data_IF_861983879339
#
_entry.id   IF_861983879339
#
_cell.length_a   1.000
_cell.length_b   1.000
_cell.length_c   1.000
_cell.angle_alpha   90.00
_cell.angle_beta   90.00
_cell.angle_gamma   90.00
#
_symmetry.space_group_name_H-M   'P 1'
#
loop_
_entity.id
_entity.type
_entity.pdbx_description
1 polymer ?
#
# COMPACT_ATOMS: atom_id res chain seq x y z
N UNK A 1 47.61 3.94 -19.31
CA UNK A 1 46.95 2.80 -19.58
C UNK A 1 45.49 3.02 -18.90
N UNK A 2 44.65 4.64 -18.83
CA UNK A 2 43.72 5.06 -17.47
C UNK A 2 42.26 4.20 -18.22
N UNK A 3 42.05 3.19 -17.42
CA UNK A 3 40.71 2.95 -17.20
C UNK A 3 39.10 3.77 -16.39
N UNK A 4 38.94 4.55 -17.64
CA UNK A 4 37.66 5.30 -17.14
C UNK A 4 36.56 4.93 -16.57
N UNK A 5 36.22 4.68 -15.00
CA UNK A 5 35.24 4.31 -14.63
C UNK A 5 34.27 4.72 -14.80
N UNK A 6 32.83 4.19 -14.95
CA UNK A 6 31.30 4.48 -15.31
C UNK A 6 31.10 4.48 -13.97
N UNK A 7 30.89 6.27 -13.52
CA UNK A 7 30.03 5.87 -12.28
C UNK A 7 28.80 4.75 -11.67
N UNK A 8 28.95 4.08 -10.65
CA UNK A 8 28.51 3.10 -10.42
C UNK A 8 26.94 3.65 -9.80
N UNK A 9 25.81 3.00 -11.02
CA UNK A 9 24.34 3.79 -10.04
C UNK A 9 23.74 2.45 -9.67
N UNK A 10 24.30 3.08 -8.21
CA UNK A 10 24.04 2.35 -6.98
C UNK A 10 22.45 1.57 -7.30
N UNK A 11 21.79 0.44 -7.64
CA UNK A 11 21.36 -0.15 -7.10
C UNK A 11 20.37 -0.45 -6.18
N UNK A 12 19.18 0.10 -5.97
CA UNK A 12 18.28 0.63 -4.53
C UNK A 12 18.08 -0.87 -4.71
N UNK A 13 18.60 -1.37 -3.33
CA UNK A 13 18.45 -2.29 -2.48
C UNK A 13 16.97 -2.95 -2.45
N UNK A 14 16.69 -4.18 -2.21
CA UNK A 14 14.77 -4.06 -2.26
C UNK A 14 14.37 -4.00 -0.83
N UNK A 15 13.62 -2.94 -1.03
CA UNK A 15 13.07 -2.36 0.18
C UNK A 15 12.12 -3.55 0.54
N UNK A 16 12.34 -4.57 1.43
CA UNK A 16 11.23 -5.13 2.58
C UNK A 16 9.91 -5.05 1.59
N UNK A 17 9.66 -6.47 1.18
CA UNK A 17 8.36 -7.21 1.17
C UNK A 17 7.43 -7.08 2.06
N UNK A 18 6.44 -6.10 2.44
CA UNK A 18 5.74 -6.04 3.23
C UNK A 18 4.77 -4.64 3.41
N UNK A 19 3.27 -5.22 2.51
CA UNK A 19 2.36 -4.32 3.19
C UNK A 19 2.29 -4.36 4.65
N UNK A 20 2.73 -3.46 5.10
CA UNK A 20 2.56 -3.50 6.91
C UNK A 20 1.41 -1.66 6.38
N UNK A 21 -0.04 -2.39 6.57
CA UNK A 21 -0.80 -1.44 6.69
C UNK A 21 -0.87 -1.32 8.41
N UNK A 22 -0.11 0.24 8.76
CA UNK A 22 0.00 0.59 9.83
C UNK A 22 -0.97 2.02 10.10
N UNK A 23 -1.99 1.75 10.61
CA UNK A 23 -2.67 2.89 11.25
C UNK A 23 -2.01 3.86 11.30
N UNK A 24 -2.58 5.39 10.88
CA UNK A 24 -2.31 6.30 11.67
C UNK A 24 -3.06 6.75 12.53
N UNK A 25 -2.83 6.99 14.13
CA UNK A 25 -3.41 7.82 14.89
C UNK A 25 -3.24 7.59 16.32
N UNK A 26 -2.55 7.87 17.41
CA UNK A 26 -2.44 7.27 18.76
C UNK A 26 -3.99 8.05 18.84
N UNK A 27 -4.40 7.13 19.45
CA UNK A 27 -6.08 7.47 20.51
C UNK A 27 -4.95 8.47 21.96
N UNK A 28 -5.22 9.43 21.63
CA UNK A 28 -4.81 9.97 22.90
C UNK A 28 -5.50 9.75 24.25
N UNK A 29 -5.70 9.43 25.06
CA UNK A 29 -6.63 9.58 26.12
C UNK A 29 -6.19 10.62 27.15
N UNK A 30 -7.29 11.48 28.01
CA UNK A 30 -6.79 11.96 28.75
C UNK A 30 -7.12 11.15 29.98
N UNK A 31 -6.46 11.78 31.54
CA UNK A 31 -6.25 10.70 32.40
C UNK A 31 -7.69 10.29 33.25
N UNK A 32 -8.91 10.45 32.72
CA UNK A 32 -10.54 10.40 33.33
C UNK A 32 -10.93 9.08 31.98
N UNK A 33 -10.24 8.85 31.21
CA UNK A 33 -10.47 7.89 29.92
C UNK A 33 -10.08 6.97 29.91
N UNK A 34 -10.50 5.91 29.65
CA UNK A 34 -10.33 4.04 29.29
C UNK A 34 -10.80 3.57 28.36
N UNK A 35 -9.73 2.91 27.79
CA UNK A 35 -10.43 1.67 26.46
C UNK A 35 -11.11 0.64 27.25
N UNK A 36 -12.24 0.47 27.19
CA UNK A 36 -13.34 -0.69 27.25
C UNK A 36 -13.22 -1.93 26.29
N UNK A 37 -13.38 -1.41 24.89
CA UNK A 37 -13.08 -2.70 23.80
C UNK A 37 -12.69 -1.74 22.90
N UNK A 38 -11.61 -2.40 21.35
CA UNK A 38 -11.66 -2.29 20.70
C UNK A 38 -11.88 -3.12 19.38
N UNK A 39 -12.58 -3.01 18.14
CA UNK A 39 -13.32 -3.54 17.36
C UNK A 39 -12.66 -3.41 15.94
N UNK A 40 -12.17 -4.14 15.34
CA UNK A 40 -11.93 -3.72 13.55
C UNK A 40 -12.48 -4.37 12.83
N UNK A 41 -12.58 -4.07 11.52
CA UNK A 41 -13.98 -4.38 10.53
C UNK A 41 -13.01 -3.71 9.30
N UNK A 42 -13.71 -4.35 8.16
CA UNK A 42 -13.53 -4.63 6.73
C UNK A 42 -14.39 -4.55 5.86
N UNK A 43 -14.22 -3.33 4.79
CA UNK A 43 -15.14 -3.46 4.01
C UNK A 43 -14.69 -3.45 2.55
N UNK A 44 -14.95 -4.29 1.82
CA UNK A 44 -14.50 -4.89 0.10
C UNK A 44 -14.60 -3.31 -0.57
N UNK A 45 -13.65 -2.96 -1.15
CA UNK A 45 -14.32 -2.37 -2.22
C UNK A 45 -13.87 -2.84 -3.53
N UNK A 46 -13.94 -4.08 -3.98
CA UNK A 46 -14.01 -5.11 -5.08
C UNK A 46 -15.13 -5.84 -4.95
N UNK A 47 -16.29 -6.16 -3.81
CA UNK A 47 -17.49 -6.52 -3.71
C UNK A 47 -17.78 -6.64 -5.10
N UNK A 48 -17.90 -7.63 -5.72
CA UNK A 48 -18.81 -8.53 -7.08
C UNK A 48 -20.23 -7.95 -6.82
N UNK A 49 -20.67 -7.04 -7.42
CA UNK A 49 -22.57 -7.21 -7.09
C UNK A 49 -23.27 -8.58 -7.74
N UNK A 50 -22.52 -9.62 -7.33
CA UNK A 50 -23.71 -11.04 -7.26
C UNK A 50 -25.22 -10.13 -7.34
N UNK A 51 -26.05 -10.52 -8.87
CA UNK A 51 -27.16 -9.70 -9.42
C UNK A 51 -28.18 -10.27 -8.17
N UNK A 52 -28.00 -10.33 -6.82
CA UNK A 52 -29.21 -10.09 -6.18
C UNK A 52 -29.05 -8.63 -5.15
N UNK A 53 -29.81 -7.77 -5.68
CA UNK A 53 -29.79 -6.53 -5.38
C UNK A 53 -28.70 -6.21 -3.80
N UNK A 54 -28.14 -5.14 -3.55
CA UNK A 54 -27.89 -4.27 -2.09
C UNK A 54 -28.39 -4.95 -0.83
N UNK A 55 -27.52 -5.98 -0.88
CA UNK A 55 -26.94 -6.45 0.83
C UNK A 55 -25.70 -5.68 1.14
N UNK A 56 -26.00 -4.36 1.42
CA UNK A 56 -25.19 -3.59 1.61
C UNK A 56 -24.11 -3.55 2.16
N UNK A 57 -23.07 -3.91 1.87
CA UNK A 57 -21.64 -4.04 2.01
C UNK A 57 -20.99 -3.77 3.61
N UNK A 58 -21.69 -5.14 4.36
CA UNK A 58 -21.75 -5.34 5.83
C UNK A 58 -20.12 -5.29 6.00
N UNK A 59 -19.70 -4.41 6.58
CA UNK A 59 -18.26 -4.08 7.29
C UNK A 59 -18.37 -5.17 8.41
N UNK A 60 -17.41 -6.42 7.66
CA UNK A 60 -17.27 -7.78 8.12
C UNK A 60 -16.33 -7.83 9.62
N UNK A 61 -16.51 -7.62 10.70
CA UNK A 61 -15.66 -7.74 11.60
C UNK A 61 -14.40 -8.90 11.85
N UNK A 62 -12.71 -8.23 11.68
CA UNK A 62 -11.76 -8.88 11.96
C UNK A 62 -11.64 -9.07 12.92
N UNK A 63 -11.65 -8.53 14.25
CA UNK A 63 -10.93 -8.71 15.87
C UNK A 63 -11.76 -7.92 16.45
N UNK A 64 -11.69 -8.26 17.66
CA UNK A 64 -11.72 -7.63 18.87
C UNK A 64 -11.00 -7.48 20.08
N UNK A 65 -10.68 -6.54 20.97
CA UNK A 65 -9.33 -6.54 21.68
C UNK A 65 -10.93 -6.10 22.90
N UNK A 66 -10.82 -6.75 23.96
CA UNK A 66 -11.53 -6.48 25.45
C UNK A 66 -10.32 -7.26 26.39
N UNK A 67 -9.72 -6.43 27.15
CA UNK A 67 -8.58 -7.30 27.66
C UNK A 67 -7.65 -8.35 27.36
N UNK A 68 -8.17 -9.01 25.84
CA UNK A 68 -7.41 -9.85 25.34
C UNK A 68 -7.85 -9.40 23.77
N UNK A 69 -6.86 -10.35 23.15
CA UNK A 69 -7.16 -10.16 21.25
C UNK A 69 -7.77 -11.51 20.89
N UNK A 70 -9.29 -10.86 20.17
CA UNK A 70 -9.67 -12.31 19.57
C UNK A 70 -10.00 -11.62 17.75
N UNK A 71 -9.03 -12.63 17.21
CA UNK A 71 -9.37 -12.44 16.02
C UNK A 71 -11.09 -13.23 15.33
N UNK A 72 -11.45 -12.67 14.71
CA UNK A 72 -12.48 -13.83 14.01
C UNK A 72 -12.12 -15.03 12.96
N UNK A 73 -12.98 -15.96 13.53
CA UNK A 73 -12.59 -17.01 12.80
C UNK A 73 -11.59 -17.25 11.41
N UNK A 74 -11.96 -16.56 10.47
CA UNK A 74 -11.18 -16.35 9.10
C UNK A 74 -9.87 -15.59 9.21
N UNK A 75 -9.46 -14.94 10.60
CA UNK A 75 -8.66 -14.18 10.31
C UNK A 75 -7.62 -14.29 11.73
N UNK A 76 -8.01 -15.65 12.14
CA UNK A 76 -6.94 -16.32 13.14
C UNK A 76 -5.59 -16.45 12.50
N UNK A 77 -4.44 -16.16 12.81
CA UNK A 77 -3.26 -16.25 12.20
C UNK A 77 -2.96 -15.32 11.22
N UNK A 78 -3.78 -13.98 10.84
CA UNK A 78 -3.65 -13.63 9.48
C UNK A 78 -3.80 -11.93 10.22
N UNK A 79 -4.82 -11.93 11.59
CA UNK A 79 -4.50 -10.18 12.34
C UNK A 79 -3.81 -10.71 13.31
N UNK A 80 -3.09 -9.42 13.74
CA UNK A 80 -2.24 -9.16 15.21
C UNK A 80 -2.44 -7.67 15.63
N UNK A 81 -2.99 -7.50 16.69
CA UNK A 81 -3.06 -6.75 17.48
C UNK A 81 -1.62 -5.60 17.38
N UNK A 82 -1.50 -4.63 17.46
CA UNK A 82 -0.53 -3.11 17.60
C UNK A 82 -1.11 -2.65 18.91
N UNK A 83 -0.25 -1.40 19.27
CA UNK A 83 -0.35 -0.50 20.04
C UNK A 83 -0.80 0.50 19.31
N UNK A 84 -1.70 1.23 20.51
CA UNK A 84 -2.87 2.41 20.04
C UNK A 84 -3.81 1.80 18.97
N UNK A 85 -4.33 0.79 19.52
CA UNK A 85 -5.81 0.08 18.73
C UNK A 85 -5.41 0.12 17.49
N UNK A 86 -4.33 -0.04 16.82
CA UNK A 86 -3.68 -0.75 15.26
C UNK A 86 -3.99 -2.21 14.78
N UNK A 87 -4.18 -2.85 14.28
CA UNK A 87 -4.32 -3.84 13.60
C UNK A 87 -3.27 -4.09 12.46
N UNK A 88 -1.96 -5.25 12.55
CA UNK A 88 -1.53 -5.64 11.88
C UNK A 88 -2.19 -6.88 10.39
N UNK A 89 -2.35 -6.59 9.49
CA UNK A 89 -3.24 -8.25 8.70
C UNK A 89 -1.58 -8.83 7.53
N UNK A 90 -1.72 -10.00 7.83
CA UNK A 90 -0.71 -10.81 7.17
C UNK A 90 -1.22 -11.39 6.01
N UNK A 91 -0.25 -11.54 5.26
CA UNK A 91 -0.45 -12.58 4.05
C UNK A 91 -1.99 -11.85 3.12
N UNK A 92 -1.70 -10.50 3.05
CA UNK A 92 -2.36 -10.09 2.04
C UNK A 92 -2.52 -9.98 0.49
N UNK A 93 -3.44 -10.31 0.27
CA UNK A 93 -4.44 -10.69 -1.12
C UNK A 93 -5.12 -9.32 -1.91
N UNK A 94 -5.02 -9.67 -3.18
CA UNK A 94 -6.17 -8.35 -3.58
C UNK A 94 -7.46 -8.44 -3.35
N UNK A 95 -7.97 -9.06 -2.54
CA UNK A 95 -9.28 -9.68 -1.94
C UNK A 95 -9.82 -9.00 -0.63
N UNK A 96 -8.12 -8.25 -0.18
CA UNK A 96 -7.73 -7.50 0.99
C UNK A 96 -8.03 -6.16 0.85
N UNK A 97 -8.02 -5.73 -0.31
CA UNK A 97 -7.86 -4.22 -0.80
C UNK A 97 -9.21 -3.86 -0.81
N UNK A 98 -9.75 -2.62 0.39
CA UNK A 98 -10.92 -2.12 0.82
C UNK A 98 -10.64 -1.00 2.01
N UNK A 99 -11.67 -1.04 2.85
CA UNK A 99 -11.31 0.17 3.80
C UNK A 99 -11.74 -0.77 5.58
N UNK A 100 -10.84 -0.25 5.67
CA UNK A 100 -10.39 -0.64 7.08
C UNK A 100 -10.69 0.19 8.48
N UNK A 101 -11.80 0.02 9.17
CA UNK A 101 -12.26 0.81 9.92
C UNK A 101 -11.79 0.33 11.51
N UNK A 102 -11.31 0.97 12.67
CA UNK A 102 -11.12 0.50 13.82
C UNK A 102 -12.18 1.75 14.99
N UNK A 103 -12.79 0.95 16.00
CA UNK A 103 -13.84 1.54 16.43
C UNK A 103 -13.69 1.44 17.88
N UNK A 104 -13.17 2.35 18.62
CA UNK A 104 -12.95 2.52 20.06
C UNK A 104 -14.07 2.90 21.00
N UNK A 105 -14.26 1.79 21.88
CA UNK A 105 -15.41 2.28 23.04
C UNK A 105 -14.59 2.67 24.30
N UNK A 106 -15.07 3.96 25.02
CA UNK A 106 -14.35 4.89 25.68
C UNK A 106 -15.17 4.64 26.75
N UNK A 107 -14.73 5.12 28.08
CA UNK A 107 -15.20 5.50 29.34
C UNK A 107 -14.93 6.62 29.61
N UNK A 108 -15.69 7.64 29.75
CA UNK A 108 -14.88 8.95 29.82
C UNK A 108 -16.23 9.59 31.22
N UNK A 109 -15.61 9.90 32.29
CA UNK A 109 -16.83 10.52 33.82
C UNK A 109 -17.48 9.67 34.02
N UNK A 110 -17.35 8.18 33.51
CA UNK A 110 -18.93 7.11 33.82
C UNK A 110 -20.14 7.24 32.65
N UNK A 111 -20.09 8.19 31.75
CA UNK A 111 -20.56 7.84 30.27
C UNK A 111 -19.61 6.99 29.06
N UNK A 112 -20.38 7.03 28.18
CA UNK A 112 -19.79 5.99 27.18
C UNK A 112 -19.45 6.69 26.29
N UNK A 113 -18.18 6.70 25.46
CA UNK A 113 -18.18 6.96 24.03
C UNK A 113 -17.84 6.19 23.11
N UNK A 114 -17.66 6.52 21.62
CA UNK A 114 -17.14 6.03 20.63
C UNK A 114 -16.75 6.35 19.38
N UNK A 115 -15.15 6.33 19.88
CA UNK A 115 -14.10 6.86 18.49
C UNK A 115 -14.34 6.04 17.48
N UNK A 116 -14.20 6.35 16.03
CA UNK A 116 -14.08 5.70 14.99
C UNK A 116 -12.99 6.46 14.16
N UNK A 117 -11.86 5.59 13.30
CA UNK A 117 -11.37 5.74 12.60
C UNK A 117 -11.35 5.04 11.36
N UNK A 118 -10.93 5.49 10.09
CA UNK A 118 -10.36 4.45 8.82
C UNK A 118 -9.51 4.94 7.96
N UNK A 119 -9.05 4.06 7.28
CA UNK A 119 -8.25 3.42 6.11
C UNK A 119 -8.56 2.96 4.97
N UNK A 120 -8.13 3.11 4.11
CA UNK A 120 -8.68 2.52 2.49
C UNK A 120 -7.25 1.79 2.21
N UNK A 121 -7.23 0.59 1.98
CA UNK A 121 -5.90 -0.23 1.39
C UNK A 121 -6.52 -0.50 -0.04
N UNK A 122 -5.47 0.09 -1.23
CA UNK A 122 -5.94 0.40 -2.64
C UNK A 122 -4.82 -0.80 -3.14
N UNK A 123 -4.95 -0.93 -4.35
CA UNK A 123 -3.45 -1.80 -5.21
C UNK A 123 -2.74 -0.56 -5.54
N UNK A 124 -1.61 -0.26 -5.69
CA UNK A 124 -1.11 0.19 -6.12
C UNK A 124 -1.14 0.86 -7.95
N UNK A 125 -1.56 2.16 -8.08
CA UNK A 125 -1.37 1.98 -9.76
C UNK A 125 -0.15 1.92 -10.51
N UNK A 126 -0.63 1.42 -11.59
CA UNK A 126 0.35 0.20 -12.42
C UNK A 126 1.08 1.08 -13.60
N UNK A 127 1.83 1.47 -14.07
CA UNK A 127 2.64 2.37 -15.51
C UNK A 127 1.92 2.41 -16.29
N UNK A 128 1.05 2.96 -16.97
CA UNK A 128 0.41 3.66 -18.02
C UNK A 128 1.50 3.88 -19.02
N UNK A 129 1.38 3.27 -20.66
CA UNK A 129 2.28 3.90 -21.53
C UNK A 129 1.84 3.59 -22.43
N UNK A 130 1.93 4.94 -23.42
CA UNK A 130 1.40 5.36 -24.22
C UNK A 130 0.93 4.24 -25.40
N UNK A 131 1.79 3.75 -25.91
CA UNK A 131 1.22 1.92 -26.85
C UNK A 131 1.07 1.34 -26.12
N UNK A 132 0.60 0.92 -24.48
CA UNK A 132 0.61 -0.60 -23.99
C UNK A 132 1.75 -1.44 -23.53
N UNK A 133 2.94 -1.12 -24.35
CA UNK A 133 4.02 -1.81 -24.16
C UNK A 133 5.49 -0.48 -24.53
N UNK A 134 6.44 -1.25 -23.86
CA UNK A 134 7.81 -0.38 -24.25
C UNK A 134 8.68 -0.86 -25.26
N UNK A 135 8.91 0.13 -26.13
CA UNK A 135 9.61 -0.41 -27.11
C UNK A 135 11.09 0.39 -27.36
N UNK A 136 12.01 -0.81 -27.21
CA UNK A 136 13.24 -0.31 -27.43
C UNK A 136 13.54 0.13 -29.18
N UNK A 137 13.89 1.38 -29.40
CA UNK A 137 14.23 1.58 -30.34
C UNK A 137 15.64 2.28 -30.61
N UNK A 138 16.36 2.22 -31.88
CA UNK A 138 17.67 2.77 -31.99
C UNK A 138 17.00 4.43 -32.71
N UNK A 139 17.13 5.34 -31.93
CA UNK A 139 16.97 6.88 -32.76
C UNK A 139 17.39 6.82 -34.18
N UNK A 140 16.95 7.35 -34.75
CA UNK A 140 17.10 7.91 -36.40
C UNK A 140 18.22 8.94 -36.34
N UNK A 141 18.66 9.72 -35.12
CA UNK A 141 19.35 10.73 -34.95
C UNK A 141 20.99 10.18 -34.62
N UNK A 142 22.08 10.36 -35.03
CA UNK A 142 23.22 9.93 -34.50
C UNK A 142 23.84 11.52 -33.44
N UNK A 143 24.06 10.82 -31.99
CA UNK A 143 24.31 11.60 -31.10
C UNK A 143 25.79 12.40 -31.24
N UNK A 144 25.90 13.10 -31.86
CA UNK A 144 27.68 13.74 -31.84
C UNK A 144 28.15 14.06 -30.30
N UNK A 145 28.85 13.44 -29.95
CA UNK A 145 29.26 14.23 -28.31
C UNK A 145 30.60 15.66 -28.76
N UNK A 146 30.15 16.50 -28.77
CA UNK A 146 31.04 17.74 -28.90
C UNK A 146 32.47 17.13 -27.66
N UNK A 147 32.84 16.79 -26.77
CA UNK A 147 33.82 16.75 -25.90
C UNK A 147 34.79 15.85 -26.23
N UNK A 148 34.25 14.44 -26.91
CA UNK A 148 35.10 13.25 -27.52
C UNK A 148 35.49 13.10 -28.60
N UNK A 149 34.36 14.10 -29.80
CA UNK A 149 34.36 14.07 -31.01
C UNK A 149 33.81 12.47 -31.37
N UNK A 150 33.07 11.64 -30.83
CA UNK A 150 32.57 10.29 -31.21
C UNK A 150 31.15 10.17 -31.76
N UNK A 151 30.57 9.55 -32.28
CA UNK A 151 29.35 9.60 -32.79
C UNK A 151 28.73 8.15 -32.46
N UNK A 152 27.54 8.56 -31.08
CA UNK A 152 27.07 7.43 -30.39
C UNK A 152 25.38 7.22 -30.91
N UNK A 153 25.14 6.26 -31.03
CA UNK A 153 23.64 5.26 -31.33
C UNK A 153 22.84 5.69 -29.85
N UNK A 154 21.61 6.67 -29.97
CA UNK A 154 21.23 6.75 -28.51
C UNK A 154 19.80 5.61 -28.89
N UNK A 155 19.16 5.01 -27.97
CA UNK A 155 18.06 4.31 -27.64
C UNK A 155 17.10 4.82 -27.08
N UNK A 156 16.43 5.12 -27.58
CA UNK A 156 14.74 5.57 -27.24
C UNK A 156 13.76 4.48 -26.62
N UNK A 157 13.82 4.23 -25.11
CA UNK A 157 12.76 3.70 -24.49
C UNK A 157 10.89 4.39 -24.79
N UNK A 158 10.06 3.70 -25.59
CA UNK A 158 8.63 4.41 -25.06
C UNK A 158 8.29 5.26 -23.76
N UNK A 159 7.05 5.97 -24.93
CA UNK A 159 6.81 6.71 -23.58
C UNK A 159 5.78 6.70 -22.32
N UNK A 160 5.79 6.74 -21.31
CA UNK A 160 5.47 6.69 -20.06
C UNK A 160 4.23 7.62 -19.70
N UNK A 161 3.42 7.52 -19.89
CA UNK A 161 2.10 8.35 -19.23
C UNK A 161 1.94 8.41 -18.02
N UNK A 162 2.04 7.64 -17.44
CA UNK A 162 1.95 7.55 -16.02
C UNK A 162 2.81 6.87 -15.48
N UNK A 163 3.51 6.76 -14.43
CA UNK A 163 4.72 5.72 -13.60
C UNK A 163 3.97 5.05 -12.61
N UNK A 164 2.42 5.50 -12.24
CA UNK A 164 1.70 4.41 -11.41
C UNK A 164 2.00 4.78 -9.88
N UNK A 165 2.14 4.41 -8.84
CA UNK A 165 1.92 4.50 -7.54
C UNK A 165 3.82 4.37 -6.81
N UNK A 166 3.73 3.00 -7.50
CA UNK A 166 5.14 2.46 -7.18
C UNK A 166 6.10 2.85 -8.26
N UNK A 167 7.70 3.34 -7.35
CA UNK A 167 8.64 2.74 -8.28
C UNK A 167 9.24 1.64 -9.46
N UNK A 168 8.69 2.45 -10.82
CA UNK A 168 9.04 1.11 -11.32
C UNK A 168 10.48 1.26 -12.17
N UNK A 169 11.23 0.40 -12.59
CA UNK A 169 12.59 0.58 -13.15
C UNK A 169 12.12 0.03 -14.45
N UNK A 170 13.06 0.46 -15.69
CA UNK A 170 13.19 -0.07 -17.06
C UNK A 170 14.34 -0.87 -16.90
N UNK A 171 14.47 -2.16 -17.33
CA UNK A 171 15.68 -2.88 -18.23
C UNK A 171 15.67 -2.75 -19.31
N UNK A 172 17.04 -2.19 -19.86
CA UNK A 172 17.78 -2.74 -21.01
C UNK A 172 18.13 -4.15 -21.42
N UNK A 173 17.78 -4.54 -22.32
CA UNK A 173 17.87 -6.05 -22.77
C UNK A 173 18.49 -6.22 -24.21
#
# INVERSE_FOLDING_TARGET
>A
MDVHKFPEWNSPRPLSNRPLCRFRGPFILSDDEFVQKVEWYFASLNGEATATGAEKRRPKRLAEYNYNFFPSVKMVGRVQYMSNAGIKVKRITTHDVGTYTVRVSLKVNGSSAVEETSAVLSLPDKPVLALGRLHARVSKHVYHDTDTDDFHVQLECGTIVNAGDDNFSVIWK
#
